data_IF_671281524363
#
_entry.id   IF_671281524363
#
_cell.length_a   1.000
_cell.length_b   1.000
_cell.length_c   1.000
_cell.angle_alpha   90.00
_cell.angle_beta   90.00
_cell.angle_gamma   90.00
#
_symmetry.space_group_name_H-M   'P 1'
#
loop_
_entity.id
_entity.type
_entity.pdbx_description
1 polymer ?
#
# COMPACT_ATOMS: atom_id res chain seq x y z
N UNK A 1 12.19 -22.51 -7.76
CA UNK A 1 12.00 -21.69 -7.01
C UNK A 1 10.86 -20.31 -7.30
N UNK A 2 10.84 -20.31 -7.05
CA UNK A 2 9.64 -19.30 -7.47
C UNK A 2 10.11 -17.81 -7.16
N UNK A 3 10.04 -17.24 -7.80
CA UNK A 3 10.83 -15.57 -7.90
C UNK A 3 10.54 -15.14 -7.10
N UNK A 4 10.49 -13.57 -6.90
CA UNK A 4 9.86 -12.56 -6.22
C UNK A 4 7.99 -12.70 -6.24
N UNK A 5 7.79 -12.53 -5.53
CA UNK A 5 6.29 -11.99 -6.38
C UNK A 5 6.41 -10.99 -6.99
N UNK A 6 5.35 -11.12 -7.89
CA UNK A 6 5.11 -10.18 -9.20
C UNK A 6 4.41 -9.12 -8.29
N UNK A 7 4.12 -7.70 -8.90
CA UNK A 7 3.54 -6.77 -8.71
C UNK A 7 2.17 -6.91 -9.02
N UNK A 8 1.89 -7.43 -10.18
CA UNK A 8 0.38 -7.86 -10.47
C UNK A 8 0.01 -8.51 -9.88
N UNK A 9 0.61 -9.21 -9.57
CA UNK A 9 -0.44 -10.77 -8.43
C UNK A 9 -0.89 -9.34 -7.37
N UNK A 10 -0.17 -8.32 -6.76
CA UNK A 10 -1.12 -7.74 -6.26
C UNK A 10 -2.37 -6.84 -6.09
N UNK A 11 -2.63 -7.20 -7.70
CA UNK A 11 -3.67 -6.07 -8.22
C UNK A 11 -5.30 -6.51 -7.78
N UNK A 12 -5.31 -7.76 -7.36
CA UNK A 12 -6.52 -8.33 -7.47
C UNK A 12 -7.09 -7.85 -6.19
N UNK A 13 -8.46 -7.93 -5.57
CA UNK A 13 -9.70 -7.17 -4.89
C UNK A 13 -8.91 -8.72 -3.61
N UNK A 14 -9.10 -9.59 -4.28
CA UNK A 14 -8.86 -10.73 -3.39
C UNK A 14 -7.22 -10.86 -2.70
N UNK A 15 -6.08 -10.25 -3.71
CA UNK A 15 -4.73 -10.58 -3.32
C UNK A 15 -4.31 -9.57 -2.23
N UNK A 16 -3.16 -10.12 -2.04
CA UNK A 16 -1.75 -9.51 -1.09
C UNK A 16 -2.28 -7.88 -0.80
N UNK A 17 -2.27 -7.47 0.45
CA UNK A 17 -2.32 -5.94 0.64
C UNK A 17 -1.15 -5.77 0.73
N UNK A 18 -0.97 -4.37 0.69
CA UNK A 18 0.52 -3.46 0.72
C UNK A 18 0.58 -2.53 1.79
N UNK A 19 1.23 -2.99 3.04
CA UNK A 19 1.08 -2.06 4.17
C UNK A 19 2.25 -1.04 4.46
N UNK A 20 2.38 0.65 4.49
CA UNK A 20 3.57 0.75 4.82
C UNK A 20 3.57 1.02 6.65
N UNK A 21 3.90 1.24 7.36
CA UNK A 21 4.50 1.38 8.56
C UNK A 21 4.92 3.41 8.68
N UNK A 22 4.08 3.67 9.60
CA UNK A 22 4.13 5.37 9.14
C UNK A 22 5.67 5.75 9.76
N UNK A 23 5.75 4.97 11.09
CA UNK A 23 7.31 5.85 12.29
C UNK A 23 8.03 4.79 11.56
N UNK A 24 9.36 5.79 11.54
CA UNK A 24 10.69 5.02 11.02
C UNK A 24 10.77 3.79 11.43
N UNK A 25 11.48 3.03 11.31
CA UNK A 25 12.10 1.88 11.57
C UNK A 25 13.68 1.12 11.33
N UNK A 26 14.28 0.48 12.69
CA UNK A 26 15.53 0.86 12.32
C UNK A 26 16.13 -0.28 11.25
N UNK A 27 16.72 0.12 10.35
CA UNK A 27 17.17 -0.53 9.33
C UNK A 27 18.25 -1.89 9.66
N UNK A 28 18.55 -1.90 10.91
CA UNK A 28 19.32 -2.99 11.70
C UNK A 28 17.94 -4.43 12.07
N UNK A 29 16.77 -4.46 11.70
CA UNK A 29 15.92 -4.91 12.02
C UNK A 29 16.19 -6.00 11.05
N UNK A 30 15.81 -7.32 11.59
CA UNK A 30 15.93 -8.39 10.65
C UNK A 30 14.69 -9.14 10.58
N UNK A 31 14.70 -10.39 10.62
CA UNK A 31 13.00 -10.61 10.41
C UNK A 31 11.87 -10.98 11.22
N UNK A 32 12.61 -11.27 12.11
CA UNK A 32 11.49 -11.29 13.67
C UNK A 32 11.72 -10.15 14.27
N UNK A 33 12.32 -9.28 14.04
CA UNK A 33 11.85 -7.93 14.67
C UNK A 33 11.22 -7.49 13.78
N UNK A 34 11.21 -7.30 12.74
CA UNK A 34 10.18 -6.73 11.48
C UNK A 34 9.02 -7.55 11.51
N UNK A 35 8.84 -8.78 12.10
CA UNK A 35 7.50 -9.46 11.86
C UNK A 35 6.80 -9.20 13.36
N UNK A 36 7.67 -8.94 14.33
CA UNK A 36 7.22 -8.52 15.30
C UNK A 36 6.82 -6.84 15.01
N UNK A 37 6.98 -6.17 14.38
CA UNK A 37 6.84 -4.89 14.06
C UNK A 37 5.37 -4.94 13.66
N UNK A 38 5.23 -5.52 12.36
CA UNK A 38 3.99 -6.07 11.60
C UNK A 38 3.00 -5.92 12.92
N UNK A 39 2.67 -6.60 13.68
CA UNK A 39 1.96 -6.77 14.66
C UNK A 39 1.21 -5.84 15.37
N UNK A 40 2.66 -5.21 15.73
CA UNK A 40 2.77 -3.96 17.00
C UNK A 40 1.99 -2.43 15.77
N UNK A 41 2.30 -2.55 14.81
CA UNK A 41 1.70 -1.56 13.83
C UNK A 41 0.50 -1.79 12.96
N UNK A 42 0.36 -2.90 12.65
CA UNK A 42 -0.75 -2.96 11.24
C UNK A 42 -1.88 -3.81 12.01
N UNK A 43 -1.66 -4.47 12.88
CA UNK A 43 -2.66 -5.12 13.81
C UNK A 43 -2.51 -6.78 13.06
N UNK A 44 -1.54 -6.60 11.79
CA UNK A 44 -2.26 -7.85 10.82
C UNK A 44 -1.30 -8.81 11.02
N UNK A 45 -1.48 -10.54 10.60
CA UNK A 45 -0.57 -11.19 10.99
C UNK A 45 1.02 -11.10 10.09
N UNK A 46 2.10 -11.38 10.33
CA UNK A 46 3.02 -11.48 9.64
C UNK A 46 3.27 -12.40 8.27
N UNK A 47 2.51 -13.74 8.82
CA UNK A 47 2.64 -14.53 8.02
C UNK A 47 1.18 -14.68 7.20
N UNK A 48 0.36 -13.44 6.79
CA UNK A 48 -0.26 -13.11 6.46
C UNK A 48 -0.48 -13.57 5.04
N UNK A 49 1.06 -12.59 3.96
CA UNK A 49 1.30 -12.88 3.03
C UNK A 49 0.90 -11.17 2.41
N UNK A 50 0.57 -10.61 2.61
CA UNK A 50 0.71 -9.28 2.77
C UNK A 50 2.07 -8.49 2.59
N UNK A 51 2.06 -7.60 1.89
CA UNK A 51 3.67 -7.10 2.24
C UNK A 51 3.78 -5.67 3.06
N UNK A 52 5.25 -5.94 3.52
CA UNK A 52 4.72 -4.96 4.95
C UNK A 52 6.05 -3.94 4.70
N UNK A 53 6.10 -2.97 4.52
CA UNK A 53 6.98 -1.98 4.31
C UNK A 53 7.35 -1.14 4.64
N UNK A 54 8.61 -0.65 5.84
CA UNK A 54 9.76 -0.08 6.78
C UNK A 54 10.79 0.94 5.73
N UNK A 55 10.24 2.17 6.35
CA UNK A 55 11.55 3.04 5.79
C UNK A 55 12.48 3.31 6.92
N UNK A 56 13.82 3.81 6.63
CA UNK A 56 14.72 4.66 7.33
C UNK A 56 14.72 5.60 7.82
N UNK A 57 15.06 6.23 9.02
CA UNK A 57 15.18 7.69 9.10
C UNK A 57 15.61 9.09 8.40
N UNK A 58 16.45 8.38 7.40
CA UNK A 58 17.49 9.31 6.48
C UNK A 58 16.36 9.14 5.49
N UNK A 59 15.61 8.03 4.89
CA UNK A 59 14.38 7.91 3.93
C UNK A 59 15.21 7.73 2.95
N UNK A 60 16.23 7.12 2.67
CA UNK A 60 16.72 6.50 1.48
C UNK A 60 17.31 4.86 1.22
N UNK A 61 16.45 4.67 2.90
CA UNK A 61 16.25 2.35 2.98
C UNK A 61 14.89 2.16 2.78
N UNK A 62 14.60 1.56 1.91
CA UNK A 62 13.10 0.62 2.49
C UNK A 62 13.39 -0.51 2.65
N UNK A 63 12.62 -1.46 3.49
CA UNK A 63 12.81 -2.61 3.59
C UNK A 63 11.27 -3.89 3.47
N UNK A 64 11.38 -4.00 2.68
CA UNK A 64 9.81 -4.73 2.10
C UNK A 64 9.30 -6.30 2.91
N UNK A 65 9.04 -6.67 4.08
CA UNK A 65 8.96 -7.98 4.45
C UNK A 65 7.81 -8.70 4.26
N UNK A 66 7.71 -10.06 3.35
CA UNK A 66 6.84 -11.24 2.86
C UNK A 66 7.07 -12.10 3.46
N UNK A 67 5.21 -12.78 3.79
CA UNK A 67 5.84 -14.19 3.64
C UNK A 67 5.18 -15.08 2.69
N UNK A 68 6.28 -16.13 2.43
CA UNK A 68 6.04 -16.25 1.26
C UNK A 68 5.96 -18.07 1.39
N UNK A 69 5.13 -18.22 1.25
CA UNK A 69 4.71 -19.97 2.09
C UNK A 69 5.20 -20.64 3.23
N UNK A 70 6.70 -20.76 2.86
CA UNK A 70 6.91 -21.17 4.15
C UNK A 70 8.28 -20.92 4.86
N UNK A 71 8.51 -19.08 4.41
CA UNK A 71 9.26 -18.53 5.31
C UNK A 71 9.21 -17.09 4.90
N UNK A 72 9.97 -16.37 4.98
CA UNK A 72 10.25 -14.94 5.15
C UNK A 72 11.13 -14.38 3.60
N UNK A 73 10.18 -13.34 3.18
CA UNK A 73 11.28 -12.83 2.38
C UNK A 73 11.93 -11.46 2.27
N UNK A 74 12.63 -10.70 2.47
CA UNK A 74 12.80 -9.87 3.09
C UNK A 74 13.55 -8.64 1.83
N UNK A 75 13.31 -8.01 1.13
CA UNK A 75 13.71 -7.09 0.35
C UNK A 75 14.01 -5.92 0.84
N UNK A 76 15.19 -5.36 0.62
CA UNK A 76 15.82 -4.46 0.91
C UNK A 76 16.85 -3.80 -0.03
N UNK A 77 15.87 -2.49 -0.17
CA UNK A 77 16.82 -1.26 -1.24
C UNK A 77 16.96 -0.02 -0.68
N UNK A 78 18.38 0.09 -1.06
CA UNK A 78 19.35 1.34 -1.05
C UNK A 78 19.58 2.58 -1.76
N UNK A 79 18.80 3.29 -1.44
CA UNK A 79 19.48 4.33 -2.83
C UNK A 79 20.84 5.05 -3.26
N UNK A 80 21.12 5.02 -3.75
CA UNK A 80 23.02 5.65 -3.57
C UNK A 80 22.42 7.09 -3.90
N UNK A 81 21.27 7.50 -4.05
CA UNK A 81 20.92 9.00 -4.43
C UNK A 81 19.43 8.98 -4.52
N UNK A 82 19.11 10.21 -3.50
CA UNK A 82 17.73 11.08 -3.08
C UNK A 82 17.13 10.09 -1.92
N UNK A 83 15.82 10.32 -1.89
CA UNK A 83 15.20 9.41 -0.50
C UNK A 83 13.79 9.25 -1.12
N UNK A 84 13.14 8.24 -0.94
CA UNK A 84 11.96 7.45 -1.25
C UNK A 84 10.77 8.66 -0.79
N UNK A 85 9.74 9.08 -1.18
CA UNK A 85 9.21 10.34 -1.11
C UNK A 85 7.50 9.60 -0.75
N UNK A 86 7.26 9.00 0.79
CA UNK A 86 6.43 8.25 0.52
C UNK A 86 4.58 9.27 1.05
N UNK A 87 3.61 8.82 0.71
CA UNK A 87 2.53 9.78 1.05
C UNK A 87 2.66 10.36 2.70
N UNK A 88 1.76 11.32 2.77
CA UNK A 88 1.84 12.19 4.19
C UNK A 88 0.68 11.44 4.57
N UNK A 89 1.02 11.54 5.38
CA UNK A 89 0.09 10.50 6.71
C UNK A 89 -0.56 11.53 8.08
N UNK A 90 -1.77 11.42 7.92
CA UNK A 90 -2.65 12.23 9.18
C UNK A 90 -1.77 12.20 10.36
N UNK A 91 -1.71 12.47 11.35
CA UNK A 91 -1.32 12.83 12.42
C UNK A 91 -1.88 11.52 13.40
N UNK A 92 -1.09 10.79 14.26
CA UNK A 92 -1.74 9.28 14.88
C UNK A 92 -2.29 7.69 13.55
N UNK A 93 -1.71 8.39 12.91
CA UNK A 93 -1.63 6.54 11.51
C UNK A 93 -0.64 6.29 11.77
N UNK A 94 -0.93 4.83 12.12
CA UNK A 94 0.33 3.27 12.36
C UNK A 94 1.03 3.38 11.28
N UNK A 95 -0.39 2.71 10.37
CA UNK A 95 0.07 2.08 9.22
C UNK A 95 -0.82 2.97 8.34
N UNK A 96 -0.23 2.61 6.54
CA UNK A 96 -1.39 2.78 5.77
C UNK A 96 -1.02 2.12 4.85
N UNK A 97 -2.65 1.43 4.35
CA UNK A 97 -2.51 0.25 2.81
C UNK A 97 -2.17 1.68 1.63
N UNK A 98 -1.43 0.48 1.03
CA UNK A 98 -1.40 1.26 -0.45
C UNK A 98 -1.13 0.13 -1.59
N UNK A 99 -1.64 0.77 -3.03
CA UNK A 99 -2.25 0.15 -3.79
C UNK A 99 -1.17 -0.57 -4.55
N UNK A 100 -0.92 -1.19 -5.24
CA UNK A 100 0.20 -1.77 -5.95
C UNK A 100 0.66 -0.36 -7.24
N UNK A 101 0.02 0.00 -7.69
CA UNK A 101 0.75 1.23 -8.47
C UNK A 101 1.41 2.48 -7.26
N UNK A 102 0.62 2.42 -6.60
CA UNK A 102 1.48 3.55 -5.41
C UNK A 102 3.24 2.67 -5.03
N UNK A 103 3.09 1.49 -5.11
CA UNK A 103 4.09 0.91 -4.56
C UNK A 103 5.08 0.95 -5.76
N UNK A 104 4.31 0.62 -6.87
CA UNK A 104 5.32 0.82 -8.32
C UNK A 104 6.14 2.07 -8.49
N UNK A 105 5.15 3.20 -8.04
CA UNK A 105 5.67 4.90 -8.11
C UNK A 105 6.52 5.04 -7.13
N UNK A 106 6.40 4.32 -5.77
CA UNK A 106 7.11 4.39 -4.90
C UNK A 106 8.92 3.95 -5.00
N UNK A 107 8.72 2.98 -5.57
CA UNK A 107 10.06 1.81 -6.15
C UNK A 107 10.58 2.86 -7.30
N UNK A 108 10.19 3.18 -8.20
CA UNK A 108 9.88 3.98 -9.66
C UNK A 108 11.23 5.39 -9.32
N UNK A 109 10.43 5.84 -8.35
CA UNK A 109 10.95 7.25 -7.94
C UNK A 109 10.34 8.27 -7.62
N UNK A 110 9.18 8.12 -8.05
CA UNK A 110 7.85 9.05 -8.16
C UNK A 110 7.36 9.67 -6.95
N UNK A 111 7.53 10.80 -6.51
CA UNK A 111 6.92 11.55 -5.25
C UNK A 111 5.66 11.28 -4.66
N UNK A 112 5.16 10.51 -3.89
CA UNK A 112 3.78 10.13 -3.29
C UNK A 112 3.54 11.18 -2.27
N UNK A 113 4.21 12.01 -2.19
CA UNK A 113 3.52 13.02 -1.41
C UNK A 113 2.77 14.25 -1.83
N UNK A 114 3.17 14.47 -3.41
CA UNK A 114 2.70 15.20 -4.17
C UNK A 114 1.27 14.58 -4.92
N UNK A 115 1.09 13.70 -4.90
CA UNK A 115 0.30 12.77 -5.99
C UNK A 115 -1.47 13.27 -5.98
N UNK A 116 -1.57 13.63 -6.74
CA UNK A 116 -3.11 14.20 -7.48
C UNK A 116 -3.41 12.93 -7.81
N UNK A 117 -4.70 12.71 -7.34
CA UNK A 117 -5.93 11.52 -8.31
C UNK A 117 -7.28 12.64 -9.06
N UNK A 118 -7.30 12.32 -10.04
CA UNK A 118 -7.91 13.56 -11.03
C UNK A 118 -9.86 12.35 -10.15
N UNK A 119 -10.84 12.50 -10.47
CA UNK A 119 -12.19 12.28 -9.66
C UNK A 119 -12.72 11.19 -11.21
N UNK A 120 -12.88 10.23 -10.46
CA UNK A 120 -13.19 9.17 -11.28
C UNK A 120 -14.54 8.91 -11.39
N UNK A 121 -15.14 8.20 -12.58
CA UNK A 121 -16.56 7.75 -12.20
C UNK A 121 -16.91 6.69 -11.55
N UNK A 122 -17.65 6.60 -10.71
CA UNK A 122 -17.93 5.42 -9.55
C UNK A 122 -19.14 4.93 -9.70
N UNK A 123 -19.48 3.59 -10.34
CA UNK A 123 -20.67 3.09 -10.35
C UNK A 123 -21.74 3.42 -8.87
N UNK A 124 -22.51 4.11 -8.97
CA UNK A 124 -23.69 4.33 -7.79
C UNK A 124 -23.61 2.83 -6.86
N UNK A 125 -23.61 1.41 -7.34
CA UNK A 125 -24.28 0.40 -6.78
C UNK A 125 -22.64 -0.05 -5.96
N UNK A 126 -21.66 0.43 -6.44
CA UNK A 126 -20.32 -0.19 -5.75
C UNK A 126 -20.51 0.61 -4.62
N UNK A 127 -20.80 1.68 -4.44
CA UNK A 127 -20.48 1.82 -2.97
C UNK A 127 -21.65 2.03 -2.21
N UNK A 128 -22.67 1.42 -2.69
CA UNK A 128 -23.75 1.74 -2.38
C UNK A 128 -24.02 0.70 -1.06
N UNK A 129 -23.50 -0.24 -0.92
CA UNK A 129 -23.83 -0.74 0.02
C UNK A 129 -23.73 -0.03 0.90
N UNK A 130 -22.58 0.55 1.07
CA UNK A 130 -22.52 1.64 2.35
C UNK A 130 -24.00 2.44 2.75
N UNK A 131 -24.01 3.15 1.65
CA UNK A 131 -24.91 4.29 2.04
C UNK A 131 -26.24 4.30 1.35
N UNK A 132 -26.67 4.25 1.75
CA UNK A 132 -27.86 4.12 1.84
C UNK A 132 -28.39 5.29 1.00
N UNK A 133 -28.46 5.28 0.75
CA UNK A 133 -28.28 7.15 0.03
C UNK A 133 -29.26 7.26 -0.37
N UNK A 134 -30.02 8.14 -0.13
CA UNK A 134 -30.28 8.69 0.07
C UNK A 134 -31.11 9.28 -1.46
N UNK A 135 -31.46 8.46 -1.38
CA UNK A 135 -31.93 8.87 -2.46
C UNK A 135 -31.59 9.28 -3.78
N UNK A 136 -31.18 10.29 -3.63
CA UNK A 136 -31.20 11.02 -4.62
C UNK A 136 -30.87 10.26 -5.86
N UNK A 137 -31.08 10.56 -6.42
CA UNK A 137 -31.13 10.01 -7.47
C UNK A 137 -30.22 10.45 -8.30
N UNK A 138 -29.00 10.14 -8.25
CA UNK A 138 -28.39 10.51 -9.37
C UNK A 138 -28.93 10.01 -10.83
N UNK A 139 -28.68 10.61 -11.64
CA UNK A 139 -28.67 10.23 -12.73
C UNK A 139 -27.35 10.01 -13.28
N UNK A 140 -26.70 9.20 -13.79
CA UNK A 140 -25.73 8.66 -14.60
C UNK A 140 -25.49 9.40 -16.12
N UNK A 141 -24.74 9.95 -15.69
CA UNK A 141 -24.23 10.42 -17.13
C UNK A 141 -24.43 10.14 -18.55
N UNK A 142 -24.07 9.30 -18.44
CA UNK A 142 -24.19 8.65 -19.78
C UNK A 142 -25.78 8.01 -20.57
N UNK A 143 -26.91 8.58 -18.69
CA UNK A 143 -27.64 8.44 -19.35
C UNK A 143 -28.14 9.43 -20.17
N UNK A 144 -27.68 10.58 -20.01
CA UNK A 144 -28.05 11.32 -20.48
C UNK A 144 -27.76 11.84 -21.86
N UNK A 145 -26.88 11.42 -22.29
CA UNK A 145 -26.55 11.15 -23.41
C UNK A 145 -27.71 10.90 -24.15
N UNK A 146 -28.07 11.31 -25.18
CA UNK A 146 -29.31 11.40 -25.98
C UNK A 146 -28.52 10.14 -26.86
N UNK A 147 -28.20 10.39 -27.34
CA UNK A 147 -27.87 9.60 -28.55
C UNK A 147 -28.09 10.50 -29.18
#
# INVERSE_FOLDING_TARGET
>A
MIGLPSLAALDGAAGPRIWLAAEVTDMRCGFDRLAARVQAVTGQSPLSGHWFLFRSRCGSRLKILVWDRDGFLLIYKRLEAGVFKLPKLAPGTRSVELKASELAMLLDGIDLSKLKRTPRYQHPNAAACSEKTNGESVTPLYQKHPQ
#
